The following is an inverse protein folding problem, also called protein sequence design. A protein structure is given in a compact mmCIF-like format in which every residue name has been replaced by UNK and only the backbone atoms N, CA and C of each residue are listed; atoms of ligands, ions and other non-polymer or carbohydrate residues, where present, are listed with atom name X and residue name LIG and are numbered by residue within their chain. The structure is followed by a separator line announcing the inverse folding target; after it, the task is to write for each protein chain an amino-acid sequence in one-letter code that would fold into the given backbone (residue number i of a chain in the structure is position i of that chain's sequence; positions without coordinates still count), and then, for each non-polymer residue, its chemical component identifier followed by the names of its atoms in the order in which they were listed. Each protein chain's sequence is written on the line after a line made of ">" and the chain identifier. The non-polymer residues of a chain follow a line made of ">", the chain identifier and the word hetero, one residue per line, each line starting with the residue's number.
data_IF_376140445661
#
_entry.id   IF_376140445661
#
_cell.length_a   1.000
_cell.length_b   1.000
_cell.length_c   1.000
_cell.angle_alpha   90.00
_cell.angle_beta   90.00
_cell.angle_gamma   90.00
#
_symmetry.space_group_name_H-M   'P 1'
#
loop_
_entity.id
_entity.type
_entity.pdbx_description
1 polymer ?
#
# COMPACT_ATOMS: atom_id res chain seq x y z
N UNK A 1 -8.69 5.02 -36.05
CA UNK A 1 -9.26 4.17 -37.21
C UNK A 1 -9.89 4.34 -38.63
N UNK A 2 -8.84 6.32 -39.01
CA UNK A 2 -9.30 6.32 -40.43
C UNK A 2 -8.23 6.31 -41.05
N UNK A 3 -7.13 6.55 -40.78
CA UNK A 3 -5.98 6.30 -41.81
C UNK A 3 -5.50 4.84 -42.12
N UNK A 4 -6.32 4.15 -41.45
CA UNK A 4 -5.76 2.36 -41.91
C UNK A 4 -6.49 2.31 -43.59
N UNK A 5 -7.73 3.03 -43.22
CA UNK A 5 -8.76 2.67 -44.70
C UNK A 5 -8.34 3.63 -45.59
N UNK A 6 -8.07 4.79 -45.69
CA UNK A 6 -7.29 5.50 -46.59
C UNK A 6 -5.57 4.62 -47.17
N UNK A 7 -5.05 4.25 -46.16
CA UNK A 7 -3.70 3.37 -47.22
C UNK A 7 -4.03 1.91 -48.14
N UNK A 8 -5.07 1.45 -47.21
CA UNK A 8 -5.77 0.10 -47.88
C UNK A 8 -6.07 0.56 -49.16
N UNK A 9 -6.27 1.49 -49.97
CA UNK A 9 -7.08 1.92 -50.77
C UNK A 9 -5.96 2.23 -51.98
N UNK A 10 -4.74 2.58 -51.57
CA UNK A 10 -3.33 2.65 -52.75
C UNK A 10 -2.72 2.05 -52.69
N UNK A 11 -2.93 0.36 -52.69
CA UNK A 11 -2.14 -0.52 -52.87
C UNK A 11 -1.92 -0.50 -53.83
N UNK A 12 -0.54 -1.12 -54.36
CA UNK A 12 -0.54 -1.43 -55.54
C UNK A 12 -0.88 -2.97 -55.95
N UNK A 13 -1.09 -2.67 -57.45
CA UNK A 13 -2.19 -4.12 -57.94
C UNK A 13 -0.98 -5.35 -58.11
N UNK A 14 -0.01 -5.23 -58.04
CA UNK A 14 0.82 -6.04 -58.82
C UNK A 14 1.79 -7.11 -57.14
N UNK A 15 1.66 -8.09 -57.31
CA UNK A 15 1.79 -9.20 -56.28
C UNK A 15 3.52 -8.82 -55.96
N UNK A 16 4.71 -8.43 -56.54
CA UNK A 16 5.90 -8.24 -56.12
C UNK A 16 6.03 -7.23 -55.23
N UNK A 17 5.64 -5.85 -55.22
CA UNK A 17 5.18 -4.48 -54.67
C UNK A 17 4.14 -4.55 -53.72
N UNK A 18 3.54 -5.45 -53.66
CA UNK A 18 2.33 -5.90 -52.75
C UNK A 18 3.06 -6.27 -51.05
N UNK A 19 3.69 -7.66 -51.30
CA UNK A 19 4.79 -8.50 -50.92
C UNK A 19 5.78 -7.49 -50.18
N UNK A 20 6.40 -6.26 -50.82
CA UNK A 20 7.47 -5.83 -50.18
C UNK A 20 6.67 -4.37 -49.17
N UNK A 21 5.47 -4.12 -49.89
CA UNK A 21 4.89 -2.93 -48.90
C UNK A 21 4.41 -3.64 -47.47
N UNK A 22 3.97 -4.84 -47.63
CA UNK A 22 3.40 -5.77 -46.37
C UNK A 22 4.48 -6.02 -45.70
N UNK A 23 5.81 -6.57 -45.90
CA UNK A 23 6.93 -6.63 -45.23
C UNK A 23 7.42 -5.70 -44.58
N UNK A 24 7.45 -4.29 -45.45
CA UNK A 24 7.64 -2.87 -44.36
C UNK A 24 6.84 -2.41 -43.77
N UNK A 25 5.61 -2.75 -43.70
CA UNK A 25 4.14 -2.13 -42.87
C UNK A 25 4.42 -3.37 -41.58
N UNK A 26 4.18 -4.69 -41.96
CA UNK A 26 4.93 -5.22 -40.50
C UNK A 26 6.13 -4.87 -39.67
N UNK A 27 7.04 -4.62 -40.62
CA UNK A 27 8.11 -4.30 -40.14
C UNK A 27 8.26 -2.99 -38.95
N UNK A 28 7.36 -2.16 -39.64
CA UNK A 28 6.99 -0.87 -38.99
C UNK A 28 6.07 -1.10 -38.08
N UNK A 29 4.83 -2.11 -37.80
CA UNK A 29 3.91 -2.32 -36.75
C UNK A 29 4.65 -2.74 -35.67
N UNK A 30 6.13 -3.69 -35.79
CA UNK A 30 6.54 -4.59 -34.94
C UNK A 30 7.76 -3.44 -34.64
N UNK A 31 8.39 -2.39 -35.06
CA UNK A 31 8.78 -1.66 -34.57
C UNK A 31 8.05 -0.64 -33.70
N UNK A 32 6.47 -0.19 -33.83
CA UNK A 32 6.23 0.77 -33.05
C UNK A 32 5.66 -0.29 -31.62
N UNK A 33 5.31 -1.68 -31.87
CA UNK A 33 5.19 -2.66 -30.81
C UNK A 33 6.22 -2.93 -29.83
N UNK A 34 7.41 -2.78 -29.97
CA UNK A 34 8.34 -2.90 -29.52
C UNK A 34 8.81 -2.13 -28.61
N UNK A 35 8.40 -0.41 -29.06
CA UNK A 35 8.66 0.83 -28.48
C UNK A 35 7.53 0.79 -27.49
N UNK A 36 6.36 0.55 -27.93
CA UNK A 36 5.48 0.53 -26.80
C UNK A 36 5.54 -0.61 -25.45
N UNK A 37 6.01 -1.47 -25.67
CA UNK A 37 6.77 -2.22 -24.64
C UNK A 37 7.83 -1.46 -23.78
N UNK A 38 8.82 -1.21 -24.78
CA UNK A 38 9.75 -0.31 -23.77
C UNK A 38 9.40 0.60 -23.28
N UNK A 39 8.41 1.52 -23.66
CA UNK A 39 7.54 2.80 -22.77
C UNK A 39 6.95 2.42 -21.35
N UNK A 40 6.14 0.91 -21.76
CA UNK A 40 5.52 0.49 -20.79
C UNK A 40 6.61 0.26 -19.38
N UNK A 41 7.47 -0.30 -20.11
CA UNK A 41 8.74 -1.01 -18.99
C UNK A 41 9.60 0.14 -18.44
N UNK A 42 9.40 1.43 -18.98
CA UNK A 42 9.75 2.30 -18.84
C UNK A 42 8.73 3.46 -17.19
N UNK A 43 7.37 3.10 -17.53
CA UNK A 43 6.54 3.86 -17.06
C UNK A 43 6.32 2.96 -15.50
N UNK A 44 6.52 1.67 -15.68
CA UNK A 44 6.33 0.52 -14.76
C UNK A 44 7.74 1.08 -13.78
N UNK A 45 8.57 1.04 -14.46
CA UNK A 45 10.24 1.04 -13.42
C UNK A 45 10.20 3.47 -12.61
N UNK A 46 9.33 3.80 -13.37
CA UNK A 46 9.37 5.63 -13.31
C UNK A 46 8.55 5.01 -11.93
N UNK A 47 7.29 4.38 -11.82
CA UNK A 47 6.18 4.75 -11.09
C UNK A 47 6.43 3.81 -10.08
N UNK A 48 7.43 2.83 -10.28
CA UNK A 48 7.97 2.16 -8.61
C UNK A 48 9.31 2.88 -8.26
N UNK A 49 9.97 3.35 -9.16
CA UNK A 49 10.95 4.35 -8.28
C UNK A 49 10.43 5.46 -7.55
N UNK A 50 9.18 6.12 -8.22
CA UNK A 50 8.23 7.26 -7.64
C UNK A 50 7.88 6.18 -6.01
N UNK A 51 7.26 5.41 -6.28
CA UNK A 51 6.79 5.14 -5.34
C UNK A 51 7.25 4.70 -3.68
N UNK A 52 8.77 4.07 -3.82
CA UNK A 52 9.99 3.75 -3.06
C UNK A 52 10.56 5.40 -2.67
N UNK A 53 10.52 6.23 -3.34
CA UNK A 53 10.83 7.72 -3.00
C UNK A 53 9.71 8.23 -2.16
N UNK A 54 8.72 8.35 -2.28
CA UNK A 54 7.51 8.97 -1.21
C UNK A 54 7.29 7.89 -0.48
N UNK A 55 7.78 6.35 -0.47
CA UNK A 55 8.22 5.83 1.00
C UNK A 55 8.75 5.95 1.82
N UNK A 56 10.25 6.41 1.85
CA UNK A 56 11.13 7.02 2.57
C UNK A 56 11.24 8.66 2.66
N UNK A 57 10.59 8.94 2.09
CA UNK A 57 9.87 10.15 2.88
C UNK A 57 9.22 10.48 3.62
N UNK A 58 7.81 9.31 3.72
CA UNK A 58 6.99 9.28 4.63
C UNK A 58 7.51 8.55 5.80
N UNK A 59 8.61 7.63 6.21
CA UNK A 59 9.22 6.94 6.70
C UNK A 59 9.73 8.10 7.58
N UNK A 60 10.74 8.36 7.04
CA UNK A 60 11.50 9.90 7.46
C UNK A 60 10.30 10.75 8.07
N UNK A 61 8.85 11.03 8.23
CA UNK A 61 8.66 11.94 8.74
C UNK A 61 7.65 11.09 9.62
N UNK A 62 7.35 9.62 10.03
CA UNK A 62 7.00 9.12 10.56
C UNK A 62 7.95 8.97 11.93
N UNK A 63 9.68 9.00 11.45
CA UNK A 63 10.75 8.88 12.57
C UNK A 63 10.75 10.25 13.53
N UNK A 64 10.83 11.46 12.32
CA UNK A 64 10.62 12.78 12.90
C UNK A 64 9.72 13.35 13.67
N UNK A 65 8.04 12.63 13.68
CA UNK A 65 7.41 12.31 14.39
C UNK A 65 7.25 11.66 15.74
N UNK A 66 7.99 10.66 15.39
CA UNK A 66 7.96 9.66 17.18
C UNK A 66 9.11 10.14 17.84
N UNK A 67 10.15 10.75 17.38
CA UNK A 67 11.26 11.62 17.76
C UNK A 67 10.41 12.57 18.97
N UNK A 68 9.91 13.77 17.92
CA UNK A 68 9.40 14.64 18.33
C UNK A 68 8.31 14.11 19.75
N UNK A 69 7.24 13.18 19.73
CA UNK A 69 6.70 12.77 20.56
C UNK A 69 7.24 12.41 21.88
N UNK A 70 7.94 11.26 21.71
CA UNK A 70 8.98 10.91 22.57
C UNK A 70 9.92 12.45 24.03
N UNK A 71 10.63 13.48 22.89
CA UNK A 71 10.75 14.28 23.46
C UNK A 71 9.27 15.02 24.26
N UNK A 72 8.37 14.96 23.82
CA UNK A 72 7.21 15.48 24.96
C UNK A 72 6.90 14.53 26.02
N UNK A 73 7.28 13.34 26.03
CA UNK A 73 6.82 12.31 27.43
C UNK A 73 6.08 10.90 26.89
N UNK A 74 5.97 10.89 25.55
CA UNK A 74 4.87 9.40 25.09
C UNK A 74 5.69 8.51 25.04
N UNK A 75 7.41 8.26 24.91
CA UNK A 75 7.84 7.23 25.04
C UNK A 75 6.93 5.97 25.50
N UNK A 76 6.73 5.97 26.58
CA UNK A 76 5.81 4.57 27.17
C UNK A 76 4.71 4.21 26.80
N UNK A 77 3.87 5.29 25.75
CA UNK A 77 3.01 4.90 25.01
C UNK A 77 3.49 4.33 23.68
N UNK A 78 4.06 4.66 23.00
CA UNK A 78 4.66 4.48 21.77
C UNK A 78 5.47 3.29 21.83
N UNK A 79 6.08 2.61 22.50
CA UNK A 79 6.77 1.27 22.90
C UNK A 79 5.82 0.39 22.98
N UNK A 80 4.81 0.42 23.63
CA UNK A 80 4.03 -0.28 23.55
C UNK A 80 2.76 -0.56 22.60
N UNK A 81 2.39 0.51 21.45
CA UNK A 81 1.52 0.57 20.24
C UNK A 81 2.43 -0.13 19.14
N UNK A 82 1.91 -0.53 18.56
CA UNK A 82 2.14 -0.87 16.95
C UNK A 82 2.75 0.23 16.30
N UNK A 83 3.84 0.56 15.43
CA UNK A 83 4.58 2.03 14.94
C UNK A 83 3.31 2.08 13.49
N UNK A 84 2.85 1.42 13.12
CA UNK A 84 1.52 1.55 12.08
C UNK A 84 0.54 2.14 12.17
N UNK A 85 -0.05 2.25 13.48
CA UNK A 85 -0.87 3.14 14.34
C UNK A 85 -1.01 4.47 13.94
N UNK A 86 0.54 5.00 14.87
CA UNK A 86 1.09 6.43 14.56
C UNK A 86 1.09 6.84 12.87
N UNK A 87 1.76 5.85 11.75
CA UNK A 87 2.24 5.87 10.68
C UNK A 87 0.80 6.12 9.38
N UNK A 88 -0.42 5.42 10.17
CA UNK A 88 -1.81 5.37 9.60
C UNK A 88 -2.30 6.76 9.65
N UNK A 89 -1.93 7.64 10.78
CA UNK A 89 -2.23 9.17 11.07
C UNK A 89 -2.09 9.69 9.91
N UNK A 90 -3.27 10.74 9.20
CA UNK A 90 -3.37 11.63 8.17
C UNK A 90 -1.87 12.37 7.80
N UNK A 91 -1.44 12.86 8.58
CA UNK A 91 -0.65 14.44 9.38
C UNK A 91 0.97 13.68 8.74
N UNK A 92 0.29 12.23 9.40
CA UNK A 92 2.17 11.92 9.44
C UNK A 92 2.20 10.67 8.30
N UNK A 93 1.76 10.40 7.46
CA UNK A 93 1.00 9.80 6.34
C UNK A 93 1.15 10.75 4.99
N UNK A 94 1.94 12.25 5.36
CA UNK A 94 1.74 12.61 4.73
C UNK A 94 3.33 12.98 3.69
N UNK A 95 3.14 12.37 2.40
CA UNK A 95 4.75 12.51 1.34
C UNK A 95 5.59 13.67 1.24
N UNK A 96 5.61 14.56 2.58
CA UNK A 96 6.50 15.79 2.71
C UNK A 96 7.47 15.70 3.69
N UNK A 97 8.72 16.16 3.85
CA UNK A 97 9.62 16.25 5.18
C UNK A 97 8.42 17.10 6.07
N UNK A 98 8.99 16.99 7.58
CA UNK A 98 8.48 17.45 8.80
C UNK A 98 9.49 18.97 8.88
N UNK A 99 8.70 20.14 8.83
CA UNK A 99 9.03 21.66 8.99
C UNK A 99 9.17 21.83 10.81
N UNK A 100 9.82 22.85 11.26
CA UNK A 100 9.40 22.98 12.71
C UNK A 100 7.80 24.02 12.46
N UNK A 101 7.85 24.77 11.59
CA UNK A 101 6.78 24.66 11.30
C UNK A 101 4.88 23.80 11.45
N UNK A 102 5.28 23.31 10.58
CA UNK A 102 4.65 22.06 10.06
C UNK A 102 4.38 21.98 11.38
N UNK A 103 5.30 21.07 12.22
CA UNK A 103 5.44 20.74 13.19
C UNK A 103 4.40 21.33 14.03
N UNK A 104 4.62 22.34 14.86
CA UNK A 104 3.53 23.60 15.36
C UNK A 104 2.25 23.05 14.91
N UNK A 105 1.89 23.38 14.31
CA UNK A 105 0.66 23.17 13.35
C UNK A 105 -0.20 21.78 14.13
N UNK A 106 0.46 20.89 13.87
CA UNK A 106 0.31 19.43 13.86
C UNK A 106 0.55 18.63 15.23
N UNK A 107 1.34 19.34 16.10
CA UNK A 107 1.36 18.44 17.68
C UNK A 107 0.68 18.87 18.57
N UNK A 108 -0.61 19.88 18.32
CA UNK A 108 -2.16 19.58 19.26
C UNK A 108 -2.81 18.49 18.40
N UNK A 109 -2.85 18.55 17.73
CA UNK A 109 -3.67 16.77 16.83
C UNK A 109 -2.98 15.98 17.26
N UNK A 110 -2.22 16.09 17.13
CA UNK A 110 -0.90 14.70 17.61
C UNK A 110 -0.97 13.99 19.41
N UNK A 111 -0.83 15.21 20.13
CA UNK A 111 -1.47 14.99 21.24
C UNK A 111 -2.83 14.76 21.97
N UNK A 112 -4.05 15.40 21.50
CA UNK A 112 -5.06 14.76 21.37
C UNK A 112 -4.91 12.86 20.78
N UNK A 113 -4.37 12.99 19.77
CA UNK A 113 -4.42 11.68 19.38
C UNK A 113 -3.80 10.88 20.08
N UNK A 114 -2.79 10.90 20.25
CA UNK A 114 -1.91 10.02 21.62
C UNK A 114 -2.62 9.93 23.19
N UNK A 115 -3.73 10.77 23.41
CA UNK A 115 -4.75 10.80 24.09
C UNK A 115 -5.63 9.74 24.13
N UNK A 116 -6.49 9.32 22.93
CA UNK A 116 -7.00 8.81 22.54
C UNK A 116 -6.61 7.47 22.40
N UNK A 117 -5.54 6.81 21.78
CA UNK A 117 -5.00 6.03 22.10
C UNK A 117 -4.59 5.47 23.65
N UNK A 118 -4.08 6.06 24.48
CA UNK A 118 -4.09 5.89 26.07
C UNK A 118 -5.40 5.73 26.91
N UNK A 119 -6.36 5.93 26.33
CA UNK A 119 -7.79 5.97 26.77
C UNK A 119 -8.21 4.74 26.45
N UNK A 120 -7.67 3.89 24.99
CA UNK A 120 -8.72 3.06 24.06
C UNK A 120 -7.34 1.80 24.91
N UNK A 121 -5.93 2.67 25.14
CA UNK A 121 -5.52 1.22 25.62
C UNK A 121 -5.67 1.00 27.36
N UNK A 122 -6.37 1.59 28.01
CA UNK A 122 -6.48 1.18 29.28
C UNK A 122 -7.68 0.67 29.27
N UNK A 123 -8.92 0.81 28.37
CA UNK A 123 -9.94 0.03 27.98
C UNK A 123 -9.91 -1.16 27.63
N UNK A 124 -8.78 -2.01 27.18
CA UNK A 124 -8.40 -3.17 26.76
C UNK A 124 -7.90 -4.07 27.79
N UNK A 125 -7.05 -3.14 28.65
CA UNK A 125 -6.85 -3.77 29.70
C UNK A 125 -7.69 -4.20 31.16
N UNK A 126 -8.54 -3.18 30.77
CA UNK A 126 -10.02 -3.36 31.83
C UNK A 126 -10.42 -4.71 31.24
N UNK A 127 -10.53 -5.34 30.04
CA UNK A 127 -11.60 -5.92 29.71
C UNK A 127 -10.90 -7.83 29.38
N UNK A 128 -9.58 -7.62 29.81
CA UNK A 128 -9.39 -8.82 29.91
C UNK A 128 -9.39 -9.93 31.50
N UNK A 129 -9.98 -9.30 32.15
CA UNK A 129 -10.50 -10.36 33.58
C UNK A 129 -12.62 -10.27 33.04
N UNK A 130 -13.08 -10.96 32.47
CA UNK A 130 -14.11 -11.75 32.89
C UNK A 130 -14.34 -13.07 31.87
N UNK A 131 -13.62 -13.92 31.70
CA UNK A 131 -13.96 -14.92 31.51
C UNK A 131 -14.00 -16.31 32.73
N UNK A 132 -15.32 -15.86 33.00
CA UNK A 132 -15.87 -16.97 34.11
C UNK A 132 -15.75 -18.38 33.41
N UNK A 133 -14.59 -18.96 33.66
CA UNK A 133 -14.94 -20.75 33.28
C UNK A 133 -15.82 -21.58 34.32
N UNK A 134 -16.87 -21.75 33.99
CA UNK A 134 -17.38 -22.76 34.40
C UNK A 134 -16.81 -24.14 34.78
N UNK A 135 -16.00 -25.14 35.68
CA UNK A 135 -15.67 -26.01 36.40
C UNK A 135 -16.16 -27.27 35.22
N UNK A 136 -17.20 -27.28 34.78
CA UNK A 136 -17.94 -28.73 33.99
C UNK A 136 -17.00 -28.87 32.62
N UNK A 137 -16.50 -29.17 31.84
CA UNK A 137 -16.47 -29.38 30.64
C UNK A 137 -15.19 -29.86 30.60
N UNK A 138 -14.89 -31.28 30.02
CA UNK A 138 -13.78 -32.05 30.08
C UNK A 138 -13.15 -32.25 28.80
N UNK A 139 -14.16 -31.31 27.70
CA UNK A 139 -13.64 -31.45 25.98
C UNK A 139 -13.61 -30.08 25.80
N UNK A 140 -12.20 -30.15 25.29
CA UNK A 140 -11.72 -29.20 24.12
C UNK A 140 -11.64 -27.39 24.30
N UNK A 141 -10.28 -27.44 24.71
CA UNK A 141 -10.19 -25.69 24.61
C UNK A 141 -9.81 -25.58 22.89
N UNK A 142 -10.52 -25.01 22.37
CA UNK A 142 -10.63 -24.17 21.13
C UNK A 142 -10.21 -22.81 21.39
N UNK A 143 -8.76 -22.96 21.46
CA UNK A 143 -8.37 -21.48 21.46
C UNK A 143 -8.78 -20.95 19.94
N UNK A 144 -9.74 -19.84 20.15
CA UNK A 144 -9.83 -18.98 18.90
C UNK A 144 -8.67 -17.99 18.64
N UNK A 145 -8.14 -18.41 17.51
CA UNK A 145 -7.27 -17.68 17.05
C UNK A 145 -8.18 -16.61 16.16
N UNK A 146 -8.43 -15.50 16.14
CA UNK A 146 -8.92 -14.68 15.75
C UNK A 146 -8.17 -14.89 13.93
N UNK A 147 -9.26 -15.50 13.40
CA UNK A 147 -9.87 -15.57 12.09
C UNK A 147 -9.16 -14.16 11.43
N UNK A 148 -7.92 -13.79 10.60
CA UNK A 148 -7.93 -12.79 9.81
C UNK A 148 -8.58 -13.12 8.52
N UNK A 149 -9.68 -13.04 8.03
CA UNK A 149 -10.52 -13.09 6.80
C UNK A 149 -10.47 -12.68 6.79
N UNK A 150 -9.70 -12.33 5.43
CA UNK A 150 -9.97 -10.81 4.17
C UNK A 150 -11.55 -11.12 3.40
N UNK A 151 -11.49 -12.34 3.35
CA UNK A 151 -13.06 -12.27 2.12
C UNK A 151 -14.39 -12.73 2.44
N UNK A 152 -14.83 -13.23 4.07
CA UNK A 152 -16.06 -14.05 4.94
C UNK A 152 -16.06 -14.92 4.14
N UNK A 153 -15.25 -16.26 3.49
CA UNK A 153 -15.63 -17.76 3.38
C UNK A 153 -14.90 -17.95 4.61
N UNK A 154 -15.34 -19.05 5.31
CA UNK A 154 -14.61 -20.19 6.40
C UNK A 154 -13.74 -21.01 5.58
N UNK A 155 -12.25 -20.60 5.80
CA UNK A 155 -11.36 -21.61 5.24
C UNK A 155 -11.49 -23.28 5.28
N UNK A 156 -11.78 -23.92 4.03
CA UNK A 156 -11.90 -25.27 4.12
C UNK A 156 -10.34 -26.09 3.83
N UNK A 157 -9.49 -25.69 4.80
CA UNK A 157 -8.32 -26.03 4.70
C UNK A 157 -8.33 -26.77 6.58
N UNK A 158 -8.11 -28.22 6.80
CA UNK A 158 -7.66 -28.52 8.28
C UNK A 158 -6.38 -28.63 8.59
N UNK A 159 -5.85 -28.82 9.20
CA UNK A 159 -4.46 -28.74 9.88
C UNK A 159 -3.18 -29.67 8.81
N UNK A 160 -2.96 -28.93 8.24
CA UNK A 160 -1.91 -29.70 7.90
C UNK A 160 -0.67 -30.02 8.23
N UNK A 161 -0.24 -31.58 7.73
CA UNK A 161 0.71 -32.66 8.69
C UNK A 161 2.28 -31.92 8.98
#
# INVERSE_FOLDING_TARGET
>A
MIVLTQEVKALPEEGNEFEKWYEDKKASLNAIEQLGEQCETWLAARSRAHKVELGRIRQKRVDDVIGRLKELGWESLIDRIPRKKIASHKLVAYSRPLTDRAWRNMEPVMVEFMNELKQKNKRVSSMDMEMSYSDDDPLEKCVSYESWTLDGKCNRFGPFE
#
